data_IF_330277490145
#
_entry.id   IF_330277490145
#
_cell.length_a   1.000
_cell.length_b   1.000
_cell.length_c   1.000
_cell.angle_alpha   90.00
_cell.angle_beta   90.00
_cell.angle_gamma   90.00
#
_symmetry.space_group_name_H-M   'P 1'
#
loop_
_entity.id
_entity.type
_entity.pdbx_description
1 polymer ?
#
# COMPACT_ATOMS: atom_id res chain seq x y z
N UNK A 1 -0.14 -23.27 17.34
CA UNK A 1 -1.07 -22.94 16.38
C UNK A 1 -1.22 -21.62 16.39
N UNK A 2 -1.85 -21.27 17.43
CA UNK A 2 -2.16 -19.76 17.80
C UNK A 2 -1.17 -18.66 17.71
N UNK A 3 0.04 -19.53 18.32
CA UNK A 3 1.58 -18.73 17.55
C UNK A 3 1.98 -18.59 16.28
N UNK A 4 0.98 -19.55 15.63
CA UNK A 4 1.70 -19.06 13.66
C UNK A 4 0.33 -18.74 13.26
N UNK A 5 -0.77 -18.65 13.22
CA UNK A 5 -1.56 -17.11 13.39
C UNK A 5 -1.44 -16.00 13.51
N UNK A 6 -0.70 -15.56 14.93
CA UNK A 6 -0.37 -14.22 15.40
C UNK A 6 1.06 -13.91 14.74
N UNK A 7 2.01 -14.69 14.23
CA UNK A 7 2.99 -14.54 13.08
C UNK A 7 2.75 -14.41 11.83
N UNK A 8 1.95 -14.70 11.26
CA UNK A 8 1.47 -14.35 10.29
C UNK A 8 0.95 -13.05 10.34
N UNK A 9 -0.24 -12.61 11.57
CA UNK A 9 -0.63 -11.18 11.14
C UNK A 9 0.43 -10.31 11.53
N UNK A 10 1.49 -10.55 12.37
CA UNK A 10 2.19 -9.77 12.66
C UNK A 10 3.34 -9.11 11.96
N UNK A 11 3.42 -10.48 10.48
CA UNK A 11 4.42 -10.60 9.49
C UNK A 11 3.27 -9.39 8.26
N UNK A 12 2.36 -9.54 8.40
CA UNK A 12 1.31 -8.97 7.26
C UNK A 12 1.53 -7.20 7.87
N UNK A 13 1.25 -7.26 9.33
CA UNK A 13 1.20 -5.80 9.60
C UNK A 13 2.46 -4.94 9.84
N UNK A 14 3.27 -5.73 10.01
CA UNK A 14 4.85 -5.41 9.46
C UNK A 14 5.01 -5.10 8.34
N UNK A 15 4.88 -5.41 7.01
CA UNK A 15 4.92 -5.26 5.87
C UNK A 15 4.42 -3.75 5.70
N UNK A 16 2.94 -3.95 5.54
CA UNK A 16 2.38 -2.87 5.70
C UNK A 16 2.38 -1.43 5.89
N UNK A 17 3.37 -1.71 7.55
CA UNK A 17 3.68 -0.54 8.02
C UNK A 17 5.00 0.11 7.18
N UNK A 18 6.14 -0.76 6.66
CA UNK A 18 6.96 -0.83 5.93
C UNK A 18 7.06 -0.10 4.63
N UNK A 19 5.70 -0.40 3.93
CA UNK A 19 4.80 -0.21 2.52
C UNK A 19 4.30 1.35 2.77
N UNK A 20 3.95 2.01 3.99
CA UNK A 20 2.99 3.34 4.80
C UNK A 20 4.22 3.83 4.81
N UNK A 21 5.55 3.25 5.33
CA UNK A 21 6.61 4.63 5.66
C UNK A 21 7.21 4.83 4.10
N UNK A 22 7.21 3.76 3.08
CA UNK A 22 7.80 4.17 2.16
C UNK A 22 6.86 5.06 0.92
N UNK A 23 5.57 5.01 1.22
CA UNK A 23 5.07 5.57 0.82
C UNK A 23 4.87 7.43 1.03
N UNK A 24 5.10 7.31 1.71
CA UNK A 24 4.97 8.95 2.85
C UNK A 24 6.38 9.25 2.41
N UNK A 25 7.65 8.36 2.32
CA UNK A 25 8.53 9.04 1.94
C UNK A 25 8.80 9.52 0.55
N UNK A 26 8.03 8.97 -0.59
CA UNK A 26 7.68 9.04 -1.59
C UNK A 26 6.86 10.30 -1.71
N UNK A 27 6.77 10.99 -1.06
CA UNK A 27 5.51 12.15 -0.81
C UNK A 27 4.17 11.66 -1.04
N UNK A 28 3.64 10.84 -1.35
CA UNK A 28 2.42 10.38 -1.20
C UNK A 28 1.47 11.02 0.14
N UNK A 29 0.28 11.72 0.09
CA UNK A 29 -0.34 11.30 1.14
C UNK A 29 -0.90 10.01 1.40
N UNK A 30 -1.33 10.11 2.95
CA UNK A 30 -2.62 8.72 3.54
C UNK A 30 -3.82 9.54 3.27
N UNK A 31 -4.85 8.74 3.46
CA UNK A 31 -6.09 9.34 4.13
C UNK A 31 -6.01 9.11 5.34
N UNK A 32 -5.41 8.18 6.19
CA UNK A 32 -5.34 7.48 7.54
C UNK A 32 -3.63 6.57 7.82
N UNK A 33 -3.11 7.09 8.73
CA UNK A 33 -2.19 6.05 9.55
C UNK A 33 -2.99 4.66 9.65
N UNK A 34 -2.71 3.74 9.61
CA UNK A 34 -3.04 2.40 9.35
C UNK A 34 -1.96 1.24 10.59
N UNK A 35 -2.59 0.96 11.44
CA UNK A 35 -2.13 0.20 12.14
C UNK A 35 -1.93 -1.81 12.09
N UNK A 36 -3.04 -1.72 10.63
CA UNK A 36 -3.14 -3.00 10.27
C UNK A 36 -2.85 -3.44 9.19
N UNK A 37 -3.10 -4.44 8.43
CA UNK A 37 -2.39 -4.90 7.15
C UNK A 37 -3.42 -3.96 6.00
N UNK A 38 -3.98 -2.67 5.87
CA UNK A 38 -3.68 -2.51 5.17
C UNK A 38 -3.33 -0.86 5.09
N UNK A 39 -3.16 -0.33 3.80
CA UNK A 39 -2.56 0.92 3.11
C UNK A 39 -3.41 1.96 2.79
N UNK A 40 -4.10 3.05 2.83
CA UNK A 40 -5.01 4.27 2.17
C UNK A 40 -4.12 5.01 1.44
N UNK A 41 -3.18 5.22 0.58
CA UNK A 41 -2.90 5.94 0.13
C UNK A 41 -3.72 6.82 -1.17
N UNK A 42 -3.34 8.14 -0.81
CA UNK A 42 -4.37 9.32 -1.99
C UNK A 42 -3.63 9.56 -2.85
N UNK A 43 -4.03 9.26 -4.42
CA UNK A 43 -3.42 9.35 -5.59
C UNK A 43 -3.83 10.00 -6.57
N UNK A 44 -3.33 10.62 -7.31
CA UNK A 44 -3.78 11.44 -8.73
C UNK A 44 -4.16 10.07 -9.45
N UNK A 45 -5.75 10.91 -10.22
CA UNK A 45 -6.38 10.07 -11.09
C UNK A 45 -5.95 9.57 -12.18
N UNK A 46 -4.89 10.44 -12.80
CA UNK A 46 -3.80 10.05 -13.71
C UNK A 46 -3.04 9.00 -13.71
N UNK A 47 -2.79 8.57 -12.43
CA UNK A 47 -1.78 7.51 -11.78
C UNK A 47 -2.15 6.30 -11.63
N UNK A 48 -3.31 6.41 -11.38
CA UNK A 48 -4.34 5.02 -11.07
C UNK A 48 -4.29 3.91 -12.54
N UNK A 49 -4.07 4.65 -14.09
CA UNK A 49 -4.57 3.63 -15.12
C UNK A 49 -3.21 3.25 -14.92
N UNK A 50 -1.89 3.80 -14.49
CA UNK A 50 -0.13 3.51 -14.45
C UNK A 50 -0.14 2.41 -13.43
N UNK A 51 -0.36 2.70 -12.52
CA UNK A 51 -0.43 1.49 -11.51
C UNK A 51 -1.26 0.41 -11.70
N UNK A 52 -1.97 0.39 -11.89
CA UNK A 52 -2.77 -0.59 -12.51
C UNK A 52 -1.85 -1.68 -13.60
N UNK A 53 -1.17 -1.07 -14.10
CA UNK A 53 -0.10 -2.15 -15.28
C UNK A 53 1.05 -2.86 -14.07
N UNK A 54 1.34 -2.21 -12.86
CA UNK A 54 2.21 -3.11 -12.22
C UNK A 54 1.94 -3.95 -10.68
N UNK A 55 0.32 -3.57 -10.75
CA UNK A 55 0.50 -3.62 -9.12
C UNK A 55 -1.03 -4.05 -8.85
N UNK A 56 -1.76 -4.64 -7.92
CA UNK A 56 -2.90 -4.56 -7.42
C UNK A 56 -3.25 -3.89 -6.72
N UNK A 57 -4.49 -3.33 -6.99
CA UNK A 57 -4.73 -2.39 -5.71
C UNK A 57 -6.38 -2.19 -5.56
N UNK A 58 -7.36 -1.54 -4.73
CA UNK A 58 -8.72 -1.83 -5.04
C UNK A 58 -8.63 -0.13 -4.58
N UNK A 59 -9.85 0.74 -5.24
CA UNK A 59 -10.30 1.71 -5.20
C UNK A 59 -10.98 1.89 -3.98
N UNK A 60 -10.70 2.72 -3.42
CA UNK A 60 -11.58 3.35 -1.84
C UNK A 60 -12.79 4.05 -1.70
N UNK A 61 -12.32 5.09 -2.14
CA UNK A 61 -13.32 6.28 -2.05
C UNK A 61 -12.62 7.26 -3.48
N UNK A 62 -13.70 8.41 -3.65
CA UNK A 62 -13.15 9.51 -4.28
C UNK A 62 -12.81 10.37 -3.09
N UNK A 63 -11.42 10.89 -3.48
CA UNK A 63 -10.89 11.65 -2.50
C UNK A 63 -11.30 13.46 -2.41
N UNK A 64 -10.79 13.61 -3.82
CA UNK A 64 -11.34 14.89 -4.21
C UNK A 64 -11.49 14.82 -5.92
N UNK A 65 -11.07 16.16 -6.78
CA UNK A 65 -12.33 16.02 -8.29
C UNK A 65 -10.96 15.26 -8.49
N UNK A 66 -9.74 15.32 -8.63
CA UNK A 66 -8.22 14.86 -9.40
C UNK A 66 -7.89 13.69 -8.13
N UNK A 67 -7.95 13.37 -6.95
CA UNK A 67 -7.31 12.44 -6.59
C UNK A 67 -8.68 11.37 -5.79
N UNK A 68 -8.00 10.01 -5.57
CA UNK A 68 -8.73 9.10 -5.06
C UNK A 68 -7.86 8.14 -4.10
N UNK A 69 -8.68 7.35 -2.86
CA UNK A 69 -7.64 6.44 -1.79
C UNK A 69 -8.07 5.41 -2.83
N UNK A 70 -7.04 5.07 -2.69
CA UNK A 70 -6.69 3.29 -3.15
C UNK A 70 -6.61 1.96 -1.22
N UNK A 71 -6.80 1.04 -2.31
CA UNK A 71 -6.18 0.36 -1.04
C UNK A 71 -5.35 -0.59 -1.13
N UNK A 72 -3.87 -0.58 -0.62
CA UNK A 72 -3.10 -1.81 -0.83
C UNK A 72 -3.24 -2.42 0.30
N UNK A 73 -3.76 -4.17 0.70
CA UNK A 73 -3.23 -5.05 1.36
C UNK A 73 -2.59 -6.01 0.98
N UNK A 74 -1.74 -6.43 2.16
CA UNK A 74 -0.38 -7.34 2.95
C UNK A 74 -1.25 -8.41 3.08
N UNK A 75 -0.39 -9.25 3.14
CA UNK A 75 -0.84 -10.65 3.73
C UNK A 75 0.32 -11.73 4.26
N UNK A 76 0.21 -12.59 4.63
CA UNK A 76 1.00 -14.17 4.78
C UNK A 76 1.95 -13.84 3.94
N UNK A 77 2.02 -14.33 2.89
CA UNK A 77 2.50 -14.24 1.36
C UNK A 77 3.03 -13.48 0.71
N UNK A 78 2.89 -12.10 1.40
CA UNK A 78 3.74 -10.81 0.93
C UNK A 78 4.70 -10.84 1.61
N UNK A 79 6.46 -10.25 0.90
CA UNK A 79 7.21 -10.55 1.31
C UNK A 79 8.05 -9.41 1.40
N UNK A 80 8.79 -9.23 2.10
CA UNK A 80 9.97 -7.42 1.53
C UNK A 80 10.35 -7.27 0.45
N UNK A 81 11.23 -8.01 -0.46
CA UNK A 81 10.78 -7.89 -1.72
C UNK A 81 9.46 -7.20 -2.66
N UNK A 82 8.50 -7.90 -2.17
CA UNK A 82 6.99 -7.36 -2.63
C UNK A 82 7.08 -5.78 -2.75
N UNK A 83 7.04 -5.50 -1.38
CA UNK A 83 7.12 -4.46 -1.13
C UNK A 83 7.81 -3.47 -1.40
N UNK A 84 9.47 -3.75 -1.28
CA UNK A 84 10.36 -2.92 -1.89
C UNK A 84 10.12 -2.68 -3.68
N UNK A 85 9.48 -3.67 -4.20
CA UNK A 85 9.68 -3.93 -5.76
C UNK A 85 8.19 -2.78 -5.92
N UNK A 86 7.08 -2.62 -4.79
CA UNK A 86 5.79 -1.71 -5.57
C UNK A 86 6.62 -0.51 -5.20
N UNK A 87 7.34 0.11 -4.14
CA UNK A 87 7.83 1.20 -4.01
C UNK A 87 8.68 1.55 -4.80
N UNK A 88 9.83 1.04 -5.37
CA UNK A 88 10.40 1.12 -6.56
C UNK A 88 9.68 1.81 -7.80
N UNK A 89 8.51 0.57 -7.95
CA UNK A 89 7.25 0.77 -9.28
C UNK A 89 6.89 2.53 -8.90
N UNK A 90 6.62 2.67 -7.34
CA UNK A 90 5.81 3.78 -7.27
C UNK A 90 6.55 5.02 -7.28
N UNK A 91 8.29 4.98 -7.27
CA UNK A 91 9.01 5.80 -7.34
C UNK A 91 9.48 6.56 -8.93
N UNK A 92 9.20 5.10 -9.78
CA UNK A 92 9.78 5.09 -10.74
C UNK A 92 8.22 6.32 -11.67
N UNK A 93 6.89 6.21 -11.02
CA UNK A 93 5.79 6.65 -11.34
C UNK A 93 5.45 8.31 -11.43
N UNK A 94 6.06 8.22 -9.95
CA UNK A 94 6.62 9.63 -9.76
C UNK A 94 7.21 10.56 -9.82
#
# INVERSE_FOLDING_TARGET
EDGLYFDMARHANQLAARLQEGIQALGLPLMAESSTNQVFPIVENGLRPKLEQVCAFEDWCPYDDTHTVIRFVTCFHTTQEDVDGLLAELKRLL
#
